data_IF_438460118197
#
_entry.id   IF_438460118197
#
_cell.length_a   1.000
_cell.length_b   1.000
_cell.length_c   1.000
_cell.angle_alpha   90.00
_cell.angle_beta   90.00
_cell.angle_gamma   90.00
#
_symmetry.space_group_name_H-M   'P 1'
#
loop_
_entity.id
_entity.type
_entity.pdbx_description
1 polymer ?
#
# COMPACT_ATOMS: atom_id res chain seq x y z
N UNK A 1 -9.91 17.13 38.62
CA UNK A 1 -11.43 17.33 38.08
C UNK A 1 -12.04 16.44 37.61
N UNK A 2 -13.01 15.80 38.09
CA UNK A 2 -13.59 14.76 37.85
C UNK A 2 -15.68 14.76 37.58
N UNK A 3 -15.98 14.06 36.96
CA UNK A 3 -17.29 13.89 36.62
C UNK A 3 -17.53 14.23 34.98
N UNK A 4 -18.35 13.42 34.51
CA UNK A 4 -19.14 12.63 35.00
C UNK A 4 -19.90 11.74 33.23
N UNK A 5 -19.90 10.31 32.91
CA UNK A 5 -20.84 9.62 31.96
C UNK A 5 -22.03 9.92 32.40
N UNK A 6 -22.94 10.21 30.84
CA UNK A 6 -24.44 9.69 31.07
C UNK A 6 -25.15 9.01 29.91
N UNK A 7 -25.26 8.09 30.56
CA UNK A 7 -26.56 7.09 29.90
C UNK A 7 -27.88 7.53 29.74
N UNK A 8 -28.04 7.62 28.71
CA UNK A 8 -30.00 7.45 28.32
C UNK A 8 -30.32 6.28 27.10
N UNK A 9 -31.10 5.89 28.06
CA UNK A 9 -31.55 4.41 27.00
C UNK A 9 -33.47 4.66 27.28
N UNK A 10 -34.02 5.13 26.13
CA UNK A 10 -36.07 4.96 26.29
C UNK A 10 -36.74 4.26 25.30
N UNK A 11 -37.36 3.31 25.34
CA UNK A 11 -38.87 2.91 24.48
C UNK A 11 -38.93 3.45 23.03
N UNK A 12 -39.65 2.23 22.59
CA UNK A 12 -40.25 2.01 21.59
C UNK A 12 -41.88 2.36 22.23
N UNK A 13 -43.31 1.88 21.05
CA UNK A 13 -44.17 1.76 21.19
C UNK A 13 -44.98 1.05 19.98
N UNK A 14 -45.38 -0.07 20.53
CA UNK A 14 -46.33 -1.02 19.75
C UNK A 14 -47.89 -0.86 19.77
N UNK A 15 -48.75 -0.13 18.38
CA UNK A 15 -50.30 -0.05 18.64
C UNK A 15 -51.08 -1.17 17.92
N UNK A 16 -51.89 -1.16 18.59
CA UNK A 16 -52.77 -3.05 18.19
C UNK A 16 -54.46 -2.17 17.56
N UNK A 17 -54.96 -2.97 17.12
CA UNK A 17 -56.48 -3.54 16.90
C UNK A 17 -57.18 -2.34 15.93
N UNK A 18 -57.90 -3.30 14.94
CA UNK A 18 -59.01 -3.06 14.93
C UNK A 18 -59.84 -3.13 13.70
N UNK A 19 -60.12 -3.41 12.45
CA UNK A 19 -61.59 -4.26 12.40
C UNK A 19 -62.33 -4.34 11.17
N UNK A 20 -62.80 -5.75 11.16
CA UNK A 20 -64.35 -5.81 10.89
C UNK A 20 -64.93 -5.50 9.09
N UNK A 21 -65.44 -6.06 7.86
CA UNK A 21 -66.49 -7.66 8.13
C UNK A 21 -66.98 -7.13 6.51
N UNK A 22 -67.51 -8.96 6.10
CA UNK A 22 -68.73 -8.33 4.90
C UNK A 22 -68.00 -9.46 3.63
N UNK A 23 -68.89 -10.55 3.35
CA UNK A 23 -68.83 -11.32 2.10
C UNK A 23 -70.53 -10.67 1.62
N UNK A 24 -71.21 -11.05 0.83
CA UNK A 24 -71.31 -12.08 -0.28
C UNK A 24 -70.97 -12.18 -2.01
N UNK A 25 -70.66 -13.32 -2.44
CA UNK A 25 -71.06 -13.60 -3.65
C UNK A 25 -71.75 -13.17 -5.27
N UNK A 26 -71.03 -13.47 -6.24
CA UNK A 26 -71.80 -14.80 -7.58
C UNK A 26 -70.93 -14.49 -8.05
N UNK A 27 -71.00 -15.42 -9.28
CA UNK A 27 -71.23 -15.70 -10.57
C UNK A 27 -69.90 -15.49 -11.38
N UNK A 28 -69.36 -16.21 -12.24
CA UNK A 28 -68.93 -16.21 -13.55
C UNK A 28 -67.74 -17.65 -14.02
N UNK A 29 -67.89 -18.06 -15.00
CA UNK A 29 -67.48 -18.86 -15.88
C UNK A 29 -66.58 -19.18 -16.31
N UNK A 30 -65.41 -20.32 -16.40
CA UNK A 30 -64.54 -20.71 -17.36
C UNK A 30 -63.02 -19.93 -17.49
N UNK A 31 -62.14 -20.47 -17.32
CA UNK A 31 -60.97 -21.06 -18.37
C UNK A 31 -60.34 -22.08 -17.97
N UNK A 32 -60.05 -22.98 -18.64
CA UNK A 32 -59.03 -24.33 -18.07
C UNK A 32 -57.50 -24.00 -18.61
N UNK A 33 -56.87 -23.91 -17.67
CA UNK A 33 -54.98 -23.71 -17.58
C UNK A 33 -54.77 -24.64 -17.26
N UNK A 34 -53.68 -25.11 -18.35
CA UNK A 34 -52.81 -26.10 -18.40
C UNK A 34 -51.80 -26.39 -17.34
N UNK A 35 -51.75 -27.81 -16.46
CA UNK A 35 -50.99 -27.56 -15.01
C UNK A 35 -49.15 -27.26 -15.11
N UNK A 36 -48.78 -26.50 -15.67
CA UNK A 36 -47.46 -25.67 -15.12
C UNK A 36 -47.08 -26.62 -14.14
N UNK A 37 -46.03 -27.54 -14.77
CA UNK A 37 -45.01 -28.54 -13.91
C UNK A 37 -44.31 -27.36 -12.54
N UNK A 38 -44.09 -28.10 -12.25
CA UNK A 38 -43.42 -27.32 -10.66
C UNK A 38 -41.78 -27.26 -11.26
N UNK A 39 -41.72 -25.94 -11.42
CA UNK A 39 -40.35 -25.78 -11.38
C UNK A 39 -39.06 -26.12 -10.80
N UNK A 40 -38.76 -27.23 -11.30
CA UNK A 40 -37.28 -27.39 -10.50
C UNK A 40 -36.32 -26.45 -10.12
N UNK A 41 -35.51 -26.10 -9.07
CA UNK A 41 -35.08 -25.36 -8.04
C UNK A 41 -33.89 -25.80 -9.27
N UNK A 42 -32.86 -24.96 -10.24
CA UNK A 42 -31.55 -25.39 -10.96
C UNK A 42 -31.03 -25.31 -9.22
N UNK A 43 -30.09 -26.85 -9.36
CA UNK A 43 -28.80 -26.61 -8.02
C UNK A 43 -28.09 -26.17 -9.03
N UNK A 44 -26.78 -25.40 -7.80
CA UNK A 44 -25.70 -24.95 -8.87
C UNK A 44 -25.00 -25.57 -9.42
N UNK A 45 -24.71 -26.29 -10.65
CA UNK A 45 -24.04 -26.92 -11.20
C UNK A 45 -22.30 -26.00 -10.78
N UNK A 46 -21.96 -26.54 -9.55
CA UNK A 46 -20.60 -26.25 -9.23
C UNK A 46 -20.08 -27.87 -9.50
N UNK A 47 -19.64 -27.97 -10.75
CA UNK A 47 -18.24 -29.09 -10.96
C UNK A 47 -17.11 -28.69 -10.04
N UNK A 48 -16.94 -29.83 -9.27
CA UNK A 48 -15.69 -29.30 -8.23
C UNK A 48 -15.01 -28.89 -8.99
N UNK A 49 -14.23 -27.79 -9.18
CA UNK A 49 -13.27 -26.95 -10.04
C UNK A 49 -11.93 -27.12 -9.12
N UNK A 50 -10.84 -28.13 -9.14
CA UNK A 50 -10.02 -28.20 -8.21
C UNK A 50 -9.00 -26.71 -8.50
N UNK A 51 -8.78 -25.83 -7.41
CA UNK A 51 -8.13 -24.95 -7.80
C UNK A 51 -6.43 -24.73 -7.80
N UNK A 52 -6.24 -24.15 -8.71
CA UNK A 52 -4.85 -23.76 -9.14
C UNK A 52 -4.12 -22.66 -8.73
N UNK A 53 -3.43 -22.75 -7.80
CA UNK A 53 -2.51 -21.66 -6.87
C UNK A 53 -1.93 -20.59 -7.99
N UNK A 54 -1.83 -19.57 -7.34
CA UNK A 54 -1.47 -17.95 -8.34
C UNK A 54 -0.07 -18.14 -8.81
N UNK A 55 0.11 -17.36 -9.83
CA UNK A 55 1.67 -16.92 -10.57
C UNK A 55 2.00 -16.01 -10.40
N UNK A 56 3.18 -15.53 -9.80
CA UNK A 56 4.02 -14.16 -10.25
C UNK A 56 4.42 -14.01 -11.81
N UNK A 57 3.99 -13.23 -12.75
CA UNK A 57 4.16 -12.64 -14.14
C UNK A 57 5.44 -12.25 -13.79
N UNK A 58 5.28 -10.88 -12.97
CA UNK A 58 6.63 -10.37 -13.24
C UNK A 58 6.45 -9.44 -11.60
N UNK A 59 8.25 -9.78 -10.62
CA UNK A 59 8.28 -8.47 -9.91
C UNK A 59 9.32 -7.38 -10.36
N UNK A 60 9.03 -6.83 -9.48
CA UNK A 60 10.69 -5.37 -10.00
C UNK A 60 10.92 -4.64 -8.94
N UNK A 61 12.08 -4.20 -8.63
CA UNK A 61 12.69 -3.11 -7.47
C UNK A 61 12.35 -2.11 -8.46
N UNK A 62 11.86 -0.57 -7.88
CA UNK A 62 11.98 0.62 -8.64
C UNK A 62 12.23 1.51 -6.94
N UNK A 63 13.31 2.78 -6.96
CA UNK A 63 14.02 3.15 -8.58
C UNK A 63 15.59 1.88 -8.86
N UNK A 64 15.53 1.99 -9.80
CA UNK A 64 17.38 1.28 -9.87
C UNK A 64 18.62 2.17 -10.52
N UNK A 65 19.26 2.12 -9.86
CA UNK A 65 19.67 2.05 -8.62
C UNK A 65 18.73 2.69 -7.50
N UNK A 66 19.04 1.83 -5.75
CA UNK A 66 18.21 2.31 -5.04
C UNK A 66 18.95 3.81 -4.27
N UNK A 67 18.64 4.24 -3.84
CA UNK A 67 19.96 5.51 -3.31
C UNK A 67 19.43 5.59 -1.52
N UNK A 68 20.25 5.81 -0.37
CA UNK A 68 20.24 5.80 1.10
C UNK A 68 18.82 6.88 1.08
N UNK A 69 18.76 8.17 0.45
CA UNK A 69 17.95 9.05 0.86
C UNK A 69 16.62 9.05 -0.16
N UNK A 70 16.25 7.71 -0.66
CA UNK A 70 14.65 7.64 -0.57
C UNK A 70 14.23 5.81 -0.44
N UNK A 71 12.75 5.51 -0.72
CA UNK A 71 12.46 4.41 -0.25
C UNK A 71 12.34 3.89 -1.85
N UNK A 72 12.68 2.66 -1.47
CA UNK A 72 12.52 1.18 -2.89
C UNK A 72 10.98 0.83 -2.61
N UNK A 73 10.51 0.34 -3.64
CA UNK A 73 9.00 -0.23 -3.74
C UNK A 73 9.29 -1.31 -5.04
N UNK A 74 8.73 -2.46 -4.29
CA UNK A 74 8.25 -3.34 -5.71
C UNK A 74 7.12 -3.67 -6.27
N UNK A 75 7.24 -3.75 -7.37
CA UNK A 75 5.55 -3.70 -8.62
C UNK A 75 5.99 -5.14 -8.85
N UNK A 76 4.53 -5.81 -8.42
CA UNK A 76 4.27 -7.32 -8.86
C UNK A 76 2.86 -7.23 -9.60
N UNK A 77 3.25 -8.23 -10.74
CA UNK A 77 2.09 -8.60 -11.34
C UNK A 77 2.32 -10.12 -11.03
N UNK A 78 0.63 -10.53 -10.39
CA UNK A 78 0.81 -11.30 -10.39
C UNK A 78 -0.90 -12.27 -10.72
N UNK A 79 -1.28 -12.90 -11.25
CA UNK A 79 -2.55 -13.50 -11.34
C UNK A 79 -2.86 -14.77 -11.02
N UNK A 80 -3.97 -15.32 -10.45
CA UNK A 80 -4.55 -16.61 -10.43
C UNK A 80 -5.13 -17.27 -11.74
N UNK A 81 -4.94 -18.72 -12.07
CA UNK A 81 -5.54 -19.24 -13.45
C UNK A 81 -7.17 -19.33 -13.13
N UNK A 82 -7.49 -19.15 -12.05
CA UNK A 82 -9.05 -19.67 -12.19
C UNK A 82 -9.75 -18.32 -11.49
N UNK A 83 -9.11 -17.00 -12.04
CA UNK A 83 -9.65 -15.62 -11.45
C UNK A 83 -9.96 -15.49 -10.30
N UNK A 84 -9.18 -16.09 -8.77
CA UNK A 84 -9.45 -15.64 -7.86
C UNK A 84 -8.44 -14.54 -7.26
N UNK A 85 -8.96 -13.55 -6.36
CA UNK A 85 -8.04 -12.81 -5.88
C UNK A 85 -6.83 -12.97 -5.35
N UNK A 86 -5.70 -12.34 -5.92
CA UNK A 86 -4.46 -13.04 -4.77
C UNK A 86 -3.72 -11.78 -4.26
N UNK A 87 -3.44 -12.23 -2.97
CA UNK A 87 -2.75 -11.46 -2.45
C UNK A 87 -1.63 -11.56 -2.15
N UNK A 88 -0.29 -10.61 -2.21
CA UNK A 88 0.91 -10.92 -2.35
C UNK A 88 1.48 -10.90 -0.47
N UNK A 89 2.51 -11.92 -0.19
CA UNK A 89 3.05 -12.01 1.16
C UNK A 89 4.64 -11.24 0.78
N UNK A 90 5.38 -10.56 1.26
CA UNK A 90 6.79 -10.24 1.25
C UNK A 90 7.81 -10.02 1.92
N UNK A 91 8.84 -10.34 1.34
CA UNK A 91 10.62 -9.99 2.73
C UNK A 91 11.18 -9.87 1.42
N UNK A 92 11.63 -8.55 2.25
CA UNK A 92 12.81 -8.14 1.55
C UNK A 92 14.01 -8.11 2.06
N UNK A 93 14.82 -8.58 1.63
CA UNK A 93 16.39 -9.59 1.74
C UNK A 93 17.60 -8.27 1.12
N UNK A 94 18.74 -8.40 2.06
CA UNK A 94 20.04 -7.37 1.99
C UNK A 94 21.41 -8.77 1.83
N UNK A 95 22.10 -8.40 0.69
CA UNK A 95 22.87 -9.76 0.52
C UNK A 95 22.45 -10.99 0.55
N UNK A 96 21.04 -11.23 0.05
CA UNK A 96 20.43 -12.41 0.64
C UNK A 96 20.35 -12.95 1.83
N UNK A 97 20.32 -12.30 2.74
CA UNK A 97 19.83 -12.42 3.89
C UNK A 97 18.37 -11.42 4.18
N UNK A 98 17.63 -11.88 4.64
CA UNK A 98 16.25 -11.04 5.09
C UNK A 98 16.16 -9.86 6.10
N UNK A 99 16.10 -8.85 5.96
CA UNK A 99 15.53 -7.74 6.57
C UNK A 99 14.30 -7.92 7.52
N UNK A 100 14.68 -8.37 8.63
CA UNK A 100 13.62 -8.25 9.78
C UNK A 100 12.57 -7.34 10.04
N UNK A 101 11.26 -7.66 9.56
CA UNK A 101 10.21 -6.73 9.65
C UNK A 101 9.51 -6.39 8.71
N UNK A 102 10.38 -6.07 7.29
CA UNK A 102 10.34 -5.65 6.24
C UNK A 102 9.78 -6.52 5.55
N UNK A 103 8.64 -6.44 5.43
CA UNK A 103 7.62 -7.44 4.62
C UNK A 103 6.50 -6.63 4.00
N UNK A 104 6.71 -4.91 3.83
CA UNK A 104 5.86 -4.16 3.05
C UNK A 104 6.17 -4.14 1.94
N UNK A 105 5.17 -3.10 0.60
CA UNK A 105 5.30 -2.90 -0.31
C UNK A 105 6.41 -2.32 -1.04
N UNK A 106 7.20 -1.50 0.47
CA UNK A 106 8.18 -0.11 0.25
C UNK A 106 9.17 -0.51 1.08
N UNK A 107 10.07 0.06 1.25
CA UNK A 107 11.23 -0.47 2.20
C UNK A 107 11.79 1.22 2.28
N UNK A 108 12.35 1.31 3.13
CA UNK A 108 12.86 2.80 3.72
C UNK A 108 14.49 2.21 3.91
N UNK A 109 15.49 2.81 3.22
CA UNK A 109 16.82 1.86 3.37
C UNK A 109 17.57 2.26 4.33
N UNK A 110 17.22 2.58 5.81
CA UNK A 110 17.58 3.06 6.90
C UNK A 110 18.82 1.76 7.38
N UNK A 111 18.97 0.41 6.87
CA UNK A 111 19.75 -0.26 7.54
C UNK A 111 20.61 -1.14 6.24
N UNK A 112 20.17 -0.23 5.29
CA UNK A 112 20.90 -0.39 4.17
C UNK A 112 22.77 0.51 3.98
N UNK A 113 23.54 0.29 2.93
CA UNK A 113 24.64 0.98 2.83
C UNK A 113 24.93 0.81 1.26
N UNK A 114 25.87 1.53 0.67
CA UNK A 114 26.56 1.85 -0.88
C UNK A 114 27.07 0.49 -0.95
N UNK A 115 26.74 -0.09 -1.91
CA UNK A 115 27.51 -1.37 -2.38
C UNK A 115 26.77 -2.71 -2.14
N UNK A 116 25.30 -2.49 -1.21
CA UNK A 116 24.14 -3.92 -0.63
C UNK A 116 23.47 -4.21 -2.30
N UNK A 117 23.50 -5.12 -1.96
CA UNK A 117 22.25 -5.93 -3.19
C UNK A 117 21.19 -6.19 -2.85
N UNK A 118 20.15 -5.47 -3.05
CA UNK A 118 18.75 -5.71 -2.70
C UNK A 118 17.71 -6.44 -3.29
N UNK A 119 17.40 -7.49 -3.04
CA UNK A 119 16.10 -8.62 -3.35
C UNK A 119 14.58 -8.82 -2.85
N UNK A 120 13.49 -8.81 -3.30
CA UNK A 120 12.32 -9.30 -2.38
C UNK A 120 11.98 -10.54 -3.13
N UNK A 121 11.57 -11.09 -2.23
CA UNK A 121 11.40 -12.72 -2.48
C UNK A 121 9.49 -12.42 -2.35
N UNK A 122 8.69 -12.58 -3.12
CA UNK A 122 7.24 -12.20 -3.09
C UNK A 122 6.42 -13.59 -3.34
N UNK A 123 5.24 -14.14 -2.23
CA UNK A 123 4.69 -15.49 -3.04
C UNK A 123 3.19 -14.75 -2.43
N UNK A 124 2.44 -15.53 -3.91
CA UNK A 124 1.22 -14.89 -4.42
C UNK A 124 0.63 -16.10 -3.43
N UNK A 125 -0.61 -15.22 -3.03
CA UNK A 125 -1.30 -16.83 -2.23
C UNK A 125 -2.80 -16.55 -2.77
N UNK A 126 -3.89 -17.09 -2.99
CA UNK A 126 -5.45 -16.80 -2.97
C UNK A 126 -5.58 -17.49 -1.72
N UNK A 127 -6.85 -17.56 -1.37
CA UNK A 127 -7.95 -17.75 -0.07
C UNK A 127 -7.75 -19.29 0.63
N UNK A 128 -6.99 -20.19 -0.48
CA UNK A 128 -6.93 -21.47 -0.46
C UNK A 128 -5.31 -22.06 -0.11
N UNK A 129 -4.88 -21.48 -1.08
CA UNK A 129 -2.92 -21.94 -1.56
C UNK A 129 -2.25 -20.59 -1.92
N UNK A 130 -0.90 -20.87 -1.17
CA UNK A 130 0.11 -20.11 -1.48
C UNK A 130 0.74 -20.73 -3.04
N UNK A 131 0.94 -19.70 -4.11
CA UNK A 131 2.00 -20.29 -5.42
C UNK A 131 3.42 -20.28 -4.89
N UNK A 132 4.04 -20.56 -5.97
CA UNK A 132 5.55 -20.32 -6.06
C UNK A 132 5.75 -19.16 -5.48
N UNK A 133 7.25 -18.98 -4.30
CA UNK A 133 7.65 -18.09 -4.39
C UNK A 133 8.62 -17.48 -5.46
N UNK A 134 8.48 -16.31 -5.52
CA UNK A 134 9.52 -15.39 -6.95
C UNK A 134 10.79 -14.61 -6.36
N UNK A 135 11.66 -14.60 -6.73
CA UNK A 135 12.71 -13.77 -6.62
C UNK A 135 12.84 -12.75 -7.22
N UNK A 136 13.16 -10.99 -6.92
CA UNK A 136 13.40 -10.43 -8.06
C UNK A 136 14.95 -10.27 -8.33
N UNK A 137 15.09 -9.58 -9.37
CA UNK A 137 16.83 -9.23 -9.80
C UNK A 137 17.57 -8.60 -8.61
N UNK A 138 18.78 -8.85 -7.90
CA UNK A 138 19.61 -7.64 -7.38
C UNK A 138 19.64 -6.82 -7.76
N UNK A 139 18.81 -5.45 -6.96
CA UNK A 139 18.98 -4.33 -7.44
C UNK A 139 20.09 -3.75 -6.54
N UNK A 140 21.42 -2.92 -6.92
CA UNK A 140 22.36 -2.37 -6.20
C UNK A 140 21.73 -0.82 -5.30
N UNK A 141 22.56 -1.16 -4.17
CA UNK A 141 22.21 0.74 -3.31
C UNK A 141 23.64 1.64 -4.26
N UNK A 142 22.86 2.32 -4.83
CA UNK A 142 24.54 3.38 -5.45
C UNK A 142 24.41 4.13 -4.28
N UNK A 143 25.71 4.93 -4.31
CA UNK A 143 26.21 6.11 -4.01
C UNK A 143 25.11 7.31 -4.17
N UNK A 144 24.29 8.05 -2.60
CA UNK A 144 23.72 9.11 -2.25
C UNK A 144 24.30 10.11 -2.53
N UNK A 145 23.91 11.18 -3.36
CA UNK A 145 24.33 12.20 -3.26
C UNK A 145 24.53 12.96 -2.27
N UNK A 146 25.23 14.18 -1.36
CA UNK A 146 25.36 15.12 -0.28
C UNK A 146 24.59 15.88 -0.40
N UNK A 147 23.62 16.37 0.41
CA UNK A 147 22.76 17.55 0.66
C UNK A 147 22.69 18.49 1.45
N UNK A 148 22.97 19.96 1.00
CA UNK A 148 22.80 20.89 1.84
C UNK A 148 21.84 21.52 2.53
N UNK A 149 21.84 21.52 4.55
CA UNK A 149 21.01 21.47 4.76
C UNK A 149 20.75 22.87 5.37
N UNK A 150 21.71 23.62 4.80
CA UNK A 150 21.75 24.86 5.77
C UNK A 150 22.74 25.66 5.09
N UNK A 151 22.57 27.19 4.92
CA UNK A 151 23.50 28.13 4.44
C UNK A 151 23.08 29.58 4.95
N UNK A 152 23.95 30.11 5.45
CA UNK A 152 24.29 31.00 6.00
C UNK A 152 25.55 32.22 6.04
N UNK A 153 25.45 33.50 6.27
CA UNK A 153 25.70 34.79 6.40
C UNK A 153 26.67 34.61 7.72
N UNK A 154 27.92 35.57 7.68
CA UNK A 154 28.44 35.61 8.74
C UNK A 154 29.36 36.91 8.95
N UNK A 155 29.07 38.27 9.60
CA UNK A 155 27.82 38.41 10.35
C UNK A 155 26.66 38.00 10.31
N UNK A 156 25.48 37.69 11.35
CA UNK A 156 24.39 38.26 10.59
C UNK A 156 23.57 38.60 12.49
N UNK A 157 23.46 39.95 12.51
CA UNK A 157 22.77 40.85 11.00
C UNK A 157 24.11 41.77 9.97
N UNK A 158 24.08 41.61 8.82
CA UNK A 158 25.13 42.32 8.31
C UNK A 158 24.68 43.59 8.68
N UNK A 159 26.01 43.88 8.12
CA UNK A 159 25.73 45.90 8.38
C UNK A 159 26.66 45.93 6.62
N UNK A 160 27.00 47.35 6.29
CA UNK A 160 27.71 48.12 5.53
C UNK A 160 29.04 48.14 5.94
N UNK A 161 30.09 47.49 5.15
CA UNK A 161 31.46 47.15 5.48
C UNK A 161 31.69 45.92 6.01
N UNK A 162 30.94 45.00 6.11
CA UNK A 162 31.17 43.99 7.13
C UNK A 162 31.99 43.05 5.77
N UNK A 163 32.71 42.07 6.25
CA UNK A 163 33.37 41.19 5.11
C UNK A 163 32.60 40.11 5.77
N UNK A 164 31.89 39.68 4.58
CA UNK A 164 30.91 38.34 4.83
C UNK A 164 31.69 36.67 4.68
N UNK A 165 30.95 36.12 5.49
CA UNK A 165 31.88 34.80 5.17
C UNK A 165 30.33 34.08 5.06
N UNK A 166 30.95 32.69 4.07
CA UNK A 166 29.49 32.15 4.04
C UNK A 166 30.06 30.66 4.77
N UNK A 167 28.58 29.71 5.70
CA UNK A 167 28.74 29.19 6.38
C UNK A 167 27.98 27.80 5.73
N UNK A 168 28.42 26.63 5.60
CA UNK A 168 27.24 25.84 5.09
C UNK A 168 27.26 24.42 5.55
N UNK A 169 26.76 23.69 5.53
CA UNK A 169 25.75 22.51 6.35
C UNK A 169 25.14 21.75 5.39
N UNK A 170 25.59 20.34 6.07
CA UNK A 170 24.91 19.01 4.98
C UNK A 170 25.45 17.91 5.52
N UNK A 171 24.36 17.02 4.90
CA UNK A 171 24.60 15.75 5.02
C UNK A 171 24.81 14.92 4.12
N UNK A 172 25.60 14.12 4.39
CA UNK A 172 26.04 12.77 3.00
C UNK A 172 25.55 11.43 4.07
N UNK A 173 24.64 10.96 2.89
CA UNK A 173 23.70 9.73 3.77
C UNK A 173 24.45 8.05 3.62
N UNK A 174 25.44 8.63 2.78
CA UNK A 174 26.64 7.36 3.09
C UNK A 174 27.67 7.66 3.97
N UNK A 175 27.98 8.97 4.63
CA UNK A 175 28.60 9.29 5.52
C UNK A 175 30.10 9.60 4.93
N UNK A 176 30.14 9.80 3.64
CA UNK A 176 31.05 10.95 2.98
C UNK A 176 31.92 12.10 3.38
N UNK A 177 32.63 12.83 3.17
CA UNK A 177 32.95 13.54 3.67
C UNK A 177 32.55 15.11 2.82
N UNK A 178 32.07 16.06 2.94
CA UNK A 178 31.25 16.60 2.44
C UNK A 178 31.86 18.28 1.93
N UNK A 179 32.72 18.55 0.54
CA UNK A 179 33.50 19.54 0.49
C UNK A 179 32.50 20.61 0.21
N UNK A 180 32.60 22.12 0.13
CA UNK A 180 31.74 22.86 -0.15
C UNK A 180 32.45 23.98 -0.94
N UNK A 181 31.69 24.33 -2.04
CA UNK A 181 31.85 25.44 -2.66
C UNK A 181 31.39 26.48 -3.09
N UNK A 182 31.86 28.27 -2.80
CA UNK A 182 30.64 29.13 -3.11
C UNK A 182 31.25 29.96 -3.66
N UNK A 183 29.87 30.60 -4.58
CA UNK A 183 29.62 32.03 -5.84
C UNK A 183 28.71 32.84 -4.93
N UNK A 184 29.39 33.73 -4.81
CA UNK A 184 28.63 35.08 -4.76
C UNK A 184 28.41 35.76 -5.58
N UNK A 185 26.38 36.67 -5.25
CA UNK A 185 26.09 37.09 -6.05
C UNK A 185 25.72 38.80 -5.82
N UNK A 186 25.60 39.55 -6.25
CA UNK A 186 25.12 40.87 -5.76
C UNK A 186 24.00 41.14 -6.83
N UNK A 187 22.86 41.40 -6.38
CA UNK A 187 21.52 41.71 -7.38
C UNK A 187 21.36 40.91 -8.63
N UNK A 188 21.66 39.86 -8.19
CA UNK A 188 21.48 38.43 -9.65
C UNK A 188 22.67 38.80 -10.52
N UNK A 189 23.44 39.45 -10.16
CA UNK A 189 24.71 38.79 -10.82
C UNK A 189 25.78 38.20 -10.14
N UNK A 190 26.63 37.55 -11.08
CA UNK A 190 27.70 37.04 -10.29
C UNK A 190 29.05 37.76 -10.12
#
# INVERSE_FOLDING_TARGET
>A
MTLHLLTTALMAPAFFFGCTSESPQTGGTEQTASPSAPSVPSAPSGSPHTNRPPIVRSARIVPVPVLLNGSAMVQVEAEDPDGDPVAIRRQWLVNGNPIEGETGPSLVPRMLKRGDLLTVEVTPLDNLVAGTPYRTDPVPVANTPPQVTRVALDPSPVRVGDALHAKAEGLDPDGDSIRYSFKWWRNNLP
#
